data_IF_622743006684
#
_entry.id   IF_622743006684
#
_cell.length_a   1.000
_cell.length_b   1.000
_cell.length_c   1.000
_cell.angle_alpha   90.00
_cell.angle_beta   90.00
_cell.angle_gamma   90.00
#
_symmetry.space_group_name_H-M   'P 1'
#
loop_
_entity.id
_entity.type
_entity.pdbx_description
1 polymer ?
#
# COMPACT_ATOMS: atom_id res chain seq x y z
N UNK A 1 -8.99 8.90 -12.52
CA UNK A 1 -9.90 9.88 -11.79
C UNK A 1 -8.91 10.53 -10.35
N UNK A 2 -8.83 11.40 -9.83
CA UNK A 2 -8.29 11.77 -8.43
C UNK A 2 -9.40 12.23 -7.84
N UNK A 3 -9.31 12.32 -6.78
CA UNK A 3 -10.03 12.91 -5.91
C UNK A 3 -9.95 14.29 -5.54
N UNK A 4 -10.84 15.20 -5.14
CA UNK A 4 -11.06 16.77 -5.26
C UNK A 4 -9.90 17.64 -4.19
N UNK A 5 -10.05 16.58 -3.29
CA UNK A 5 -9.04 16.73 -2.27
C UNK A 5 -7.41 17.43 -2.14
N UNK A 6 -7.26 18.17 -2.24
CA UNK A 6 -5.90 18.38 -2.87
C UNK A 6 -5.15 17.66 -1.63
N UNK A 7 -5.20 18.16 -0.33
CA UNK A 7 -4.70 17.50 0.72
C UNK A 7 -4.49 15.93 0.78
N UNK A 8 -5.84 15.03 0.58
CA UNK A 8 -5.91 13.69 0.62
C UNK A 8 -4.68 13.20 -0.41
N UNK A 9 -4.65 13.67 -1.45
CA UNK A 9 -3.67 13.63 -2.41
C UNK A 9 -2.65 13.24 -2.25
N UNK A 10 -1.89 14.65 -1.60
CA UNK A 10 -0.82 14.79 -0.86
C UNK A 10 -0.65 13.58 0.00
N UNK A 11 -1.57 13.30 0.83
CA UNK A 11 -1.25 12.32 2.39
C UNK A 11 -1.40 10.86 1.54
N UNK A 12 -2.59 10.78 0.66
CA UNK A 12 -2.31 9.54 -0.24
C UNK A 12 -0.63 9.44 -0.70
N UNK A 13 -0.01 9.75 -1.41
CA UNK A 13 1.00 10.05 -1.84
C UNK A 13 2.40 9.65 -0.75
N UNK A 14 2.30 10.31 0.51
CA UNK A 14 2.75 9.87 1.64
C UNK A 14 2.50 8.55 2.18
N UNK A 15 1.32 7.91 2.11
CA UNK A 15 1.04 6.84 3.01
C UNK A 15 1.42 5.33 1.83
N UNK A 16 1.34 5.58 0.53
CA UNK A 16 1.39 4.74 -0.50
C UNK A 16 2.90 4.54 -0.74
N UNK A 17 3.87 5.69 -0.71
CA UNK A 17 5.27 5.46 -0.93
C UNK A 17 6.01 4.86 0.97
N UNK A 18 5.33 5.29 1.83
CA UNK A 18 5.78 4.37 3.33
C UNK A 18 5.45 2.85 3.04
N UNK A 19 4.36 2.69 2.62
CA UNK A 19 4.05 1.22 2.23
C UNK A 19 4.16 0.52 1.34
N UNK A 20 4.64 0.66 0.21
CA UNK A 20 5.37 0.63 -0.83
C UNK A 20 7.04 0.07 -0.60
N UNK A 21 7.84 0.96 0.44
CA UNK A 21 8.88 0.91 1.05
C UNK A 21 8.77 -0.59 1.53
N UNK A 22 7.86 -0.86 2.53
CA UNK A 22 7.41 -1.90 3.75
C UNK A 22 7.17 -3.47 2.97
N UNK A 23 6.35 -2.70 1.59
CA UNK A 23 6.33 -4.17 0.61
C UNK A 23 7.57 -4.77 -0.01
N UNK A 24 8.45 -3.52 -0.71
CA UNK A 24 9.77 -3.88 -1.07
C UNK A 24 10.76 -4.41 0.04
N UNK A 25 10.75 -4.37 1.52
CA UNK A 25 11.11 -4.77 2.54
C UNK A 25 10.92 -6.49 2.52
N UNK A 26 9.52 -6.50 2.63
CA UNK A 26 8.70 -8.24 1.98
C UNK A 26 9.39 -8.68 1.18
N UNK A 27 9.47 -8.24 -0.01
CA UNK A 27 10.60 -8.56 -1.34
C UNK A 27 12.06 -9.08 -1.03
N UNK A 28 12.56 -8.77 0.17
CA UNK A 28 14.00 -8.86 0.35
C UNK A 28 14.07 -9.68 1.29
N UNK A 29 13.13 -10.51 2.02
CA UNK A 29 13.05 -11.96 2.45
C UNK A 29 13.65 -12.97 1.47
N UNK A 30 14.58 -13.05 1.12
CA UNK A 30 15.47 -13.86 0.66
C UNK A 30 15.46 -13.88 -1.06
N UNK A 31 15.33 -12.52 -1.63
CA UNK A 31 15.14 -12.26 -3.11
C UNK A 31 16.07 -13.04 -4.21
N UNK A 32 14.81 -13.40 -5.09
CA UNK A 32 15.90 -13.62 -6.02
C UNK A 32 17.31 -12.98 -6.72
N UNK A 33 18.13 -13.53 -7.30
CA UNK A 33 19.20 -12.98 -7.62
C UNK A 33 18.98 -12.50 -8.68
N UNK A 34 19.86 -10.90 -8.20
CA UNK A 34 19.92 -9.98 -8.72
C UNK A 34 18.69 -8.73 -8.67
N UNK A 35 17.69 -8.93 -8.04
CA UNK A 35 16.52 -8.33 -7.48
C UNK A 35 16.88 -6.97 -6.43
N UNK A 36 17.68 -7.51 -5.44
CA UNK A 36 17.99 -6.75 -3.94
C UNK A 36 18.31 -5.21 -4.76
N UNK A 37 19.52 -4.70 -5.59
CA UNK A 37 19.43 -3.45 -6.16
C UNK A 37 18.18 -2.90 -6.90
N UNK A 38 17.26 -3.52 -7.50
CA UNK A 38 15.95 -2.88 -8.06
C UNK A 38 14.65 -2.95 -6.24
N UNK A 39 14.87 -3.88 -5.52
CA UNK A 39 13.95 -3.60 -4.31
C UNK A 39 14.49 -2.52 -3.63
N UNK A 40 16.10 -2.50 -3.07
CA UNK A 40 16.47 -1.16 -2.75
C UNK A 40 16.11 -0.13 -3.33
N UNK A 41 16.52 0.12 -4.88
CA UNK A 41 16.06 1.38 -5.40
C UNK A 41 14.33 1.65 -5.05
N UNK A 42 13.88 0.69 -4.96
CA UNK A 42 11.95 1.21 -4.82
C UNK A 42 12.01 1.66 -3.48
N UNK A 43 12.78 0.98 -2.49
CA UNK A 43 12.25 1.57 -1.44
C UNK A 43 12.91 2.13 -1.26
N UNK A 44 14.10 3.39 -1.84
CA UNK A 44 14.44 4.15 -1.18
C UNK A 44 13.59 5.47 -1.61
N UNK A 45 13.03 4.94 -3.58
CA UNK A 45 12.59 6.01 -4.24
C UNK A 45 10.84 6.12 -3.77
N UNK A 46 10.34 5.33 -2.41
CA UNK A 46 9.35 4.97 -1.91
C UNK A 46 9.35 6.29 -1.01
N UNK A 47 10.74 5.83 -0.08
CA UNK A 47 10.56 6.75 1.00
C UNK A 47 10.55 8.58 0.52
N UNK A 48 11.44 8.98 -0.70
CA UNK A 48 11.47 9.79 -0.75
C UNK A 48 10.20 10.65 -1.31
N UNK A 49 9.13 9.75 -1.92
CA UNK A 49 8.15 10.14 -2.17
C UNK A 49 7.28 10.20 -1.05
N UNK A 50 7.25 9.16 0.04
CA UNK A 50 7.05 9.29 1.61
C UNK A 50 7.08 10.82 1.99
N UNK A 51 8.26 10.78 2.01
CA UNK A 51 8.56 12.37 2.35
C UNK A 51 8.08 13.58 1.76
N UNK A 52 8.02 13.68 0.60
CA UNK A 52 7.51 14.87 -0.01
C UNK A 52 6.37 14.79 -0.07
N UNK A 53 5.27 13.59 -0.56
CA UNK A 53 3.97 13.98 0.03
C UNK A 53 3.57 13.94 1.90
N UNK A 54 4.49 13.96 2.51
CA UNK A 54 3.73 14.27 3.82
C UNK A 54 4.16 15.75 4.27
N UNK A 55 5.68 16.23 3.63
CA UNK A 55 6.13 17.80 3.66
C UNK A 55 4.97 18.53 3.02
N UNK A 56 4.17 18.32 1.52
CA UNK A 56 3.53 18.55 0.82
C UNK A 56 1.94 18.58 1.73
N UNK A 57 1.36 17.41 2.30
CA UNK A 57 0.47 17.07 3.67
C UNK A 57 0.26 17.83 4.42
N UNK A 58 1.30 18.59 4.93
CA UNK A 58 1.55 19.33 6.29
C UNK A 58 1.51 20.56 5.89
N UNK A 59 1.92 21.13 4.24
CA UNK A 59 1.76 22.37 3.79
C UNK A 59 0.11 22.96 3.66
N UNK A 60 -0.09 21.68 3.13
CA UNK A 60 -1.56 21.69 2.37
C UNK A 60 -2.77 21.58 3.79
N UNK A 61 -2.35 21.52 4.77
CA UNK A 61 -2.92 21.30 6.19
C UNK A 61 -4.34 22.19 6.41
N UNK A 62 -4.73 23.06 5.83
CA UNK A 62 -5.74 24.14 5.77
C UNK A 62 -6.64 23.88 4.96
N UNK A 63 -6.13 22.78 3.42
CA UNK A 63 -7.16 22.92 3.06
C UNK A 63 -8.26 21.64 3.17
N UNK A 64 -9.47 21.84 2.11
CA UNK A 64 -10.43 20.85 2.68
C UNK A 64 -9.94 19.24 2.21
N UNK A 65 -10.57 18.23 3.14
CA UNK A 65 -10.42 17.28 3.15
C UNK A 65 -11.97 16.45 3.08
N UNK A 66 -11.96 14.90 2.73
CA UNK A 66 -12.63 14.34 2.61
C UNK A 66 -13.22 13.89 4.35
N UNK A 67 -12.09 13.98 5.39
CA UNK A 67 -12.68 13.97 6.86
C UNK A 67 -13.59 14.65 7.27
N UNK A 68 -14.41 14.43 7.84
CA UNK A 68 -15.10 15.12 8.81
C UNK A 68 -15.04 13.60 10.33
N UNK A 69 -16.10 14.29 11.45
CA UNK A 69 -15.72 13.42 12.39
C UNK A 69 -16.54 11.63 12.53
N UNK A 70 -17.56 11.90 11.37
CA UNK A 70 -18.16 10.75 11.06
C UNK A 70 -17.47 9.76 9.81
N UNK A 71 -16.49 10.29 9.05
CA UNK A 71 -15.51 9.42 8.28
C UNK A 71 -14.54 9.41 8.92
N UNK A 72 -13.79 9.85 9.52
CA UNK A 72 -12.62 9.71 10.18
C UNK A 72 -12.86 8.84 11.63
N UNK A 73 -14.40 8.81 12.15
CA UNK A 73 -14.65 7.42 13.10
C UNK A 73 -14.84 6.21 12.11
N UNK A 74 -15.77 6.26 10.81
CA UNK A 74 -15.57 5.12 9.77
C UNK A 74 -14.18 4.48 9.78
N UNK A 75 -13.22 5.52 9.21
CA UNK A 75 -11.82 4.83 8.81
C UNK A 75 -11.18 4.35 10.01
N UNK A 76 -11.33 4.81 11.43
CA UNK A 76 -10.41 4.34 12.38
C UNK A 76 -11.38 2.69 12.73
N UNK A 77 -12.38 2.78 12.45
CA UNK A 77 -13.27 1.47 12.77
C UNK A 77 -12.85 0.54 11.19
N UNK A 78 -12.89 0.35 10.25
CA UNK A 78 -12.52 0.20 9.25
C UNK A 78 -10.56 -0.55 9.35
N UNK A 79 -10.03 0.82 9.63
CA UNK A 79 -8.76 0.49 10.15
C UNK A 79 -8.49 -0.38 11.41
N UNK A 80 -9.24 -0.43 12.23
CA UNK A 80 -9.17 -1.06 13.32
C UNK A 80 -9.49 -2.64 12.99
N UNK A 81 -10.23 -2.90 12.60
CA UNK A 81 -10.89 -4.36 11.94
C UNK A 81 -9.92 -4.60 10.79
N UNK A 82 -9.03 -4.17 10.46
CA UNK A 82 -8.37 -4.28 9.19
C UNK A 82 -6.69 -5.22 9.87
N UNK A 83 -6.23 -4.21 11.11
CA UNK A 83 -5.13 -4.74 11.82
C UNK A 83 -5.37 -5.90 12.63
N UNK A 84 -6.54 -5.89 12.70
CA UNK A 84 -7.31 -7.39 13.67
C UNK A 84 -6.99 -8.06 13.12
N UNK A 85 -7.92 -8.01 11.93
CA UNK A 85 -7.66 -9.57 10.74
C UNK A 85 -6.49 -9.56 10.24
N UNK A 86 -5.43 -8.80 10.00
CA UNK A 86 -3.98 -8.84 9.44
C UNK A 86 -2.91 -9.87 10.48
N UNK A 87 -3.40 -9.53 11.74
CA UNK A 87 -2.90 -9.94 13.04
C UNK A 87 -3.20 -10.86 13.53
N UNK A 88 -4.20 -11.00 13.31
CA UNK A 88 -4.91 -12.34 13.58
C UNK A 88 -4.82 -13.64 12.78
N UNK A 89 -4.70 -13.73 11.25
CA UNK A 89 -4.58 -14.54 10.38
C UNK A 89 -3.08 -14.64 10.26
N UNK A 90 -1.75 -13.81 10.50
CA UNK A 90 -0.46 -14.01 10.54
C UNK A 90 -0.10 -14.43 11.97
N UNK A 91 -0.65 -14.42 12.98
CA UNK A 91 -0.20 -15.20 14.48
C UNK A 91 -0.71 -16.82 13.82
N UNK A 92 -1.84 -16.61 13.39
CA UNK A 92 -2.46 -18.20 13.24
C UNK A 92 -1.53 -19.18 12.18
N UNK A 93 -1.28 -18.35 11.27
CA UNK A 93 -0.14 -19.12 10.40
C UNK A 93 1.14 -19.04 10.85
N UNK A 94 1.55 -18.30 11.71
CA UNK A 94 2.67 -18.20 12.27
C UNK A 94 3.23 -19.62 13.27
N UNK A 95 1.74 -20.02 13.96
CA UNK A 95 1.65 -21.00 15.08
C UNK A 95 1.52 -22.28 14.08
N UNK A 96 0.74 -22.23 12.99
CA UNK A 96 0.04 -23.29 12.41
C UNK A 96 2.29 -23.73 11.04
N UNK A 97 3.04 -22.66 10.84
CA UNK A 97 4.34 -23.14 10.30
C UNK A 97 3.76 -23.16 9.22
N UNK A 98 3.37 -22.25 8.85
CA UNK A 98 2.86 -21.49 7.64
C UNK A 98 3.48 -20.14 7.49
N UNK A 99 4.32 -19.74 8.06
CA UNK A 99 4.76 -18.51 7.71
C UNK A 99 5.18 -18.04 6.58
N UNK A 100 5.61 -18.70 5.62
CA UNK A 100 5.44 -18.13 3.79
C UNK A 100 4.24 -17.58 3.60
N UNK A 101 3.16 -17.89 3.63
CA UNK A 101 2.12 -17.31 3.37
C UNK A 101 1.41 -16.11 4.41
N UNK A 102 2.15 -15.55 5.36
CA UNK A 102 1.93 -14.45 5.67
C UNK A 102 2.08 -13.35 5.16
N UNK A 103 2.67 -13.25 3.96
CA UNK A 103 2.88 -12.29 2.85
C UNK A 103 2.17 -11.99 2.31
N UNK A 104 0.85 -13.15 1.72
CA UNK A 104 -0.19 -12.71 0.90
C UNK A 104 -1.48 -12.70 1.53
N UNK A 105 -1.45 -13.36 3.03
CA UNK A 105 -2.30 -12.80 3.68
C UNK A 105 -2.87 -11.21 4.07
N UNK A 106 -1.10 -11.04 4.59
CA UNK A 106 -1.39 -9.43 4.80
C UNK A 106 -1.81 -8.41 3.38
N UNK A 107 -1.23 -8.85 2.27
CA UNK A 107 -1.22 -7.94 0.95
C UNK A 107 -2.84 -8.38 0.87
N UNK A 108 -3.76 -9.64 1.21
CA UNK A 108 -5.20 -9.28 0.81
C UNK A 108 -5.84 -8.74 1.36
N UNK A 109 -5.57 -8.67 2.34
CA UNK A 109 -6.55 -7.89 3.78
C UNK A 109 -6.04 -6.63 3.59
N UNK A 110 -4.93 -5.83 3.46
CA UNK A 110 -4.51 -4.70 2.53
C UNK A 110 -5.80 -4.21 1.56
N UNK A 111 -5.35 -4.99 0.33
CA UNK A 111 -6.18 -5.00 -0.69
C UNK A 111 -7.85 -4.63 -0.34
N UNK A 112 -8.12 -5.53 0.61
CA UNK A 112 -9.63 -5.80 0.75
C UNK A 112 -10.37 -4.61 1.28
N UNK A 113 -9.17 -3.87 2.83
CA UNK A 113 -9.25 -2.63 3.23
C UNK A 113 -9.51 -1.47 2.42
N UNK A 114 -8.40 -1.42 1.34
CA UNK A 114 -8.36 0.18 0.04
C UNK A 114 -9.84 0.00 -0.22
N UNK A 115 -10.66 -1.04 -0.55
CA UNK A 115 -11.89 -0.46 -1.08
C UNK A 115 -13.17 0.50 -0.38
N UNK A 116 -13.01 0.22 0.64
CA UNK A 116 -13.89 1.21 1.94
C UNK A 116 -12.75 2.34 2.18
N UNK A 117 -11.73 2.43 2.01
CA UNK A 117 -11.00 3.67 2.28
C UNK A 117 -10.87 4.26 0.97
N UNK A 118 -11.05 3.86 0.02
CA UNK A 118 -11.19 4.74 -1.38
C UNK A 118 -12.54 5.16 -1.78
N UNK A 119 -13.81 4.79 -1.04
CA UNK A 119 -15.20 5.24 -0.92
C UNK A 119 -15.00 6.17 0.32
N UNK A 120 -14.28 6.41 1.42
CA UNK A 120 -14.01 7.80 2.60
C UNK A 120 -13.42 8.63 1.97
N UNK A 121 -12.48 8.28 1.09
CA UNK A 121 -11.37 9.46 0.43
C UNK A 121 -11.92 9.91 -0.79
N UNK A 122 -13.10 9.69 -1.21
CA UNK A 122 -13.63 9.53 -2.36
C UNK A 122 -12.46 9.75 -3.78
N UNK A 123 -11.95 8.81 -3.69
CA UNK A 123 -10.54 8.93 -4.50
C UNK A 123 -10.64 7.08 -5.46
N UNK A 124 -11.13 7.21 -6.53
CA UNK A 124 -11.57 6.18 -7.25
C UNK A 124 -10.20 5.75 -7.75
N UNK A 125 -8.65 6.58 -7.77
CA UNK A 125 -7.60 5.52 -7.94
C UNK A 125 -7.34 4.78 -6.95
N UNK A 126 -7.87 4.53 -5.12
CA UNK A 126 -7.45 3.86 -4.72
C UNK A 126 -8.15 2.96 -5.07
N UNK A 127 -9.74 2.62 -5.57
CA UNK A 127 -10.25 0.99 -6.10
C UNK A 127 -9.64 0.21 -6.85
N UNK A 128 -8.56 0.87 -8.01
CA UNK A 128 -7.72 0.30 -8.80
C UNK A 128 -6.87 -0.45 -8.06
N UNK A 129 -5.74 0.47 -6.93
CA UNK A 129 -5.03 0.23 -5.78
C UNK A 129 -5.24 -1.44 -5.12
N UNK A 130 -7.02 -1.05 -4.65
CA UNK A 130 -7.06 -2.07 -4.01
C UNK A 130 -7.24 -3.38 -4.63
N UNK A 131 -7.86 -3.45 -5.94
CA UNK A 131 -8.26 -4.67 -6.97
C UNK A 131 -6.98 -5.07 -7.21
N UNK A 132 -5.78 -4.19 -7.57
CA UNK A 132 -4.41 -4.65 -7.66
C UNK A 132 -3.36 -5.73 -6.91
N UNK A 133 -3.63 -5.13 -5.71
CA UNK A 133 -3.23 -5.85 -4.13
C UNK A 133 -4.11 -6.90 -4.09
N UNK A 134 -5.42 -6.84 -4.49
CA UNK A 134 -6.42 -7.74 -3.75
C UNK A 134 -5.52 -9.25 -4.90
N UNK A 135 -5.38 -9.23 -6.60
CA UNK A 135 -5.14 -10.08 -7.23
C UNK A 135 -3.65 -10.21 -7.06
N UNK A 136 -2.78 -9.65 -6.52
CA UNK A 136 -0.87 -10.04 -6.06
C UNK A 136 -1.37 -11.25 -5.26
N UNK A 137 -1.96 -10.21 -4.22
CA UNK A 137 -2.45 -11.33 -2.72
C UNK A 137 -3.10 -12.80 -3.59
N UNK A 138 -3.76 -13.12 -4.07
CA UNK A 138 -4.86 -13.90 -4.70
C UNK A 138 -3.55 -15.11 -5.37
N UNK A 139 -2.72 -14.04 -6.53
CA UNK A 139 -2.03 -14.99 -7.71
C UNK A 139 -0.60 -15.10 -6.71
N UNK A 140 -0.01 -14.64 -5.61
CA UNK A 140 1.16 -14.18 -5.20
C UNK A 140 1.67 -16.21 -5.13
N UNK A 141 1.45 -17.13 -4.40
CA UNK A 141 1.44 -18.85 -4.41
C UNK A 141 1.88 -19.36 -5.29
N UNK A 142 0.54 -19.30 -6.09
CA UNK A 142 0.86 -20.17 -7.78
C UNK A 142 1.72 -19.24 -8.79
N UNK A 143 1.87 -18.14 -8.57
CA UNK A 143 3.47 -17.45 -9.54
C UNK A 143 4.99 -17.55 -8.44
N UNK A 144 4.54 -17.83 -7.29
CA UNK A 144 5.81 -18.39 -6.68
C UNK A 144 6.22 -19.71 -6.75
N UNK A 145 5.05 -20.62 -6.92
CA UNK A 145 5.35 -21.92 -7.61
C UNK A 145 6.03 -22.52 -8.91
N UNK A 146 5.17 -21.31 -9.73
CA UNK A 146 5.48 -21.15 -11.40
C UNK A 146 7.07 -20.77 -11.65
N UNK A 147 7.48 -20.00 -11.16
CA UNK A 147 8.67 -19.42 -11.28
C UNK A 147 9.95 -19.41 -10.01
N UNK A 148 9.38 -20.70 -9.44
CA UNK A 148 10.33 -20.86 -8.38
C UNK A 148 11.18 -19.95 -7.70
N UNK A 149 10.44 -18.74 -7.36
CA UNK A 149 10.51 -17.45 -6.27
C UNK A 149 10.04 -18.00 -5.07
N UNK A 150 10.36 -17.39 -3.89
CA UNK A 150 9.77 -17.13 -2.91
C UNK A 150 8.32 -16.04 -2.94
N UNK A 151 7.59 -17.43 -2.28
CA UNK A 151 5.83 -16.44 -2.20
C UNK A 151 6.32 -14.67 -1.42
N UNK A 152 7.15 -14.53 -0.88
CA UNK A 152 7.32 -12.95 -0.26
C UNK A 152 7.72 -12.08 -1.27
N UNK A 153 8.96 -12.54 -2.28
CA UNK A 153 9.08 -11.76 -3.48
C UNK A 153 8.01 -11.77 -4.46
N UNK A 154 7.18 -12.86 -4.43
CA UNK A 154 6.28 -12.83 -5.48
C UNK A 154 5.04 -12.06 -5.23
N UNK A 155 4.91 -11.60 -3.17
CA UNK A 155 3.64 -10.57 -2.94
C UNK A 155 4.58 -9.03 -3.03
N UNK A 156 5.38 -8.85 -2.13
CA UNK A 156 6.16 -7.74 -1.98
C UNK A 156 6.23 -7.11 -3.34
N UNK A 157 6.95 -7.81 -3.79
CA UNK A 157 7.63 -6.88 -5.31
C UNK A 157 6.74 -5.99 -6.27
N UNK A 158 5.74 -7.21 -6.82
CA UNK A 158 4.54 -6.38 -7.03
C UNK A 158 3.61 -5.45 -6.31
N UNK A 159 3.30 -6.00 -4.99
CA UNK A 159 2.18 -5.04 -4.24
C UNK A 159 3.37 -3.18 -4.06
N UNK A 160 4.54 -3.62 -3.89
CA UNK A 160 5.34 -2.48 -3.62
C UNK A 160 5.54 -1.80 -5.05
N UNK A 161 5.48 -2.34 -6.52
CA UNK A 161 5.00 -1.47 -7.52
C UNK A 161 4.18 -0.74 -7.51
N UNK A 162 3.04 -1.36 -7.82
CA UNK A 162 1.52 -0.93 -7.54
C UNK A 162 1.49 0.15 -6.87
N UNK A 163 1.78 -0.07 -5.86
CA UNK A 163 1.24 1.06 -4.55
C UNK A 163 2.54 2.24 -5.04
N UNK A 164 3.75 2.58 -5.24
CA UNK A 164 5.17 3.25 -5.70
C UNK A 164 4.49 4.21 -6.67
N UNK A 165 3.67 3.27 -8.16
CA UNK A 165 2.99 3.93 -9.12
C UNK A 165 1.90 5.02 -8.42
N UNK A 166 1.09 4.56 -7.76
CA UNK A 166 -0.15 5.21 -7.13
C UNK A 166 0.48 6.55 -6.21
N UNK A 167 1.43 6.02 -5.53
CA UNK A 167 2.04 7.32 -4.83
C UNK A 167 2.59 8.50 -5.77
N UNK A 168 3.30 8.08 -6.63
CA UNK A 168 3.99 8.74 -7.56
C UNK A 168 2.94 9.66 -8.75
N UNK A 169 1.81 9.08 -8.68
CA UNK A 169 0.86 9.38 -9.27
C UNK A 169 -0.05 10.77 -8.77
N UNK A 170 -0.33 10.32 -7.61
CA UNK A 170 -1.05 11.33 -6.65
C UNK A 170 0.22 12.76 -5.85
N UNK A 171 1.04 11.55 -6.11
CA UNK A 171 2.11 13.27 -5.56
C UNK A 171 2.43 14.32 -6.68
N UNK A 172 2.15 13.74 -7.99
CA UNK A 172 2.53 14.36 -9.04
C UNK A 172 1.24 15.60 -9.54
N UNK A 173 0.21 14.70 -8.99
CA UNK A 173 -1.48 15.12 -9.06
C UNK A 173 -1.10 16.47 -8.26
N UNK A 174 -1.00 16.21 -6.88
CA UNK A 174 -0.42 17.03 -5.92
C UNK A 174 0.22 18.09 -6.39
N UNK A 175 1.61 18.10 -6.34
CA UNK A 175 2.00 19.39 -6.81
C UNK A 175 1.62 19.98 -8.13
N UNK A 176 0.73 19.50 -9.33
CA UNK A 176 0.28 20.30 -10.13
C UNK A 176 -0.73 21.27 -9.52
N UNK A 177 -1.80 20.94 -8.56
CA UNK A 177 -2.66 21.35 -7.84
C UNK A 177 -2.32 22.32 -7.03
N UNK A 178 -1.08 22.25 -6.29
CA UNK A 178 -0.63 23.11 -5.47
C UNK A 178 0.36 24.41 -5.84
N UNK A 179 0.72 24.24 -7.36
CA UNK A 179 1.18 25.67 -7.84
C UNK A 179 0.21 26.46 -8.24
#
# INVERSE_FOLDING_TARGET
MITDYVRDTAATAAIFGFFAAAWFGWAQDDPPAGWGPLLLTGSIGSMVIAAVGGLLTWRLWSETTAFDEDTSRAFGIVVGIEFGLAALGAVLLAVLKRSELIPPWVALIVGLHLFPVAVLLEYPLVHVVAAAVTVIAIAAVPVAGRWSIPVSAATGAPAGTVLLAAALVSLVAAVARAG
#
